data_IF_349479483485
#
_entry.id   IF_349479483485
#
_cell.length_a   1.000
_cell.length_b   1.000
_cell.length_c   1.000
_cell.angle_alpha   90.00
_cell.angle_beta   90.00
_cell.angle_gamma   90.00
#
_symmetry.space_group_name_H-M   'P 1'
#
loop_
_entity.id
_entity.type
_entity.pdbx_description
1 polymer ?
#
# COMPACT_ATOMS: atom_id res chain seq x y z
N UNK A 1 -9.62 9.51 -0.21
CA UNK A 1 -9.81 7.84 -0.42
C UNK A 1 -8.63 6.91 -1.36
N UNK A 2 -8.68 5.72 -0.98
CA UNK A 2 -7.83 4.71 -1.56
C UNK A 2 -6.22 5.82 -2.15
N UNK A 3 -5.94 6.27 -0.73
CA UNK A 3 -4.55 6.44 -1.37
C UNK A 3 -3.81 6.55 0.54
N UNK A 4 -3.44 5.34 0.82
CA UNK A 4 -3.00 5.23 2.51
C UNK A 4 -1.33 6.42 2.20
N UNK A 5 -1.08 6.42 3.43
CA UNK A 5 0.26 7.04 3.69
C UNK A 5 0.66 6.06 4.73
N UNK A 6 -0.27 5.41 5.69
CA UNK A 6 0.19 4.42 6.72
C UNK A 6 -0.56 3.19 7.01
N UNK A 7 -0.34 2.32 7.64
CA UNK A 7 -1.16 1.31 7.79
C UNK A 7 -1.83 1.41 9.19
N UNK A 8 -1.44 2.20 10.20
CA UNK A 8 -2.15 2.32 11.47
C UNK A 8 -3.57 3.27 11.27
N UNK A 9 -4.43 2.14 12.42
CA UNK A 9 -5.62 2.80 12.72
C UNK A 9 -5.94 3.95 13.09
N UNK A 10 -5.46 5.10 13.22
CA UNK A 10 -5.76 6.31 13.37
C UNK A 10 -6.38 7.15 13.05
N UNK A 11 -6.94 7.64 12.75
CA UNK A 11 -7.71 8.62 11.77
C UNK A 11 -8.55 9.91 12.19
N UNK A 12 -9.08 10.95 11.50
CA UNK A 12 -10.23 11.76 12.06
C UNK A 12 -11.63 10.79 12.09
N UNK A 13 -12.00 9.84 11.64
CA UNK A 13 -12.96 8.71 11.97
C UNK A 13 -12.85 7.98 13.31
N UNK A 14 -11.48 7.79 14.09
CA UNK A 14 -11.80 7.11 14.81
C UNK A 14 -9.95 6.52 15.22
N UNK A 15 -9.99 5.87 16.12
CA UNK A 15 -8.77 5.30 16.85
C UNK A 15 -8.87 3.45 16.68
N UNK A 16 -7.97 2.87 16.67
CA UNK A 16 -7.93 1.26 16.98
C UNK A 16 -8.85 0.90 17.94
N UNK A 17 -9.06 1.22 18.79
CA UNK A 17 -10.20 0.86 19.80
C UNK A 17 -11.23 1.33 19.75
N UNK A 18 -12.14 2.52 18.90
CA UNK A 18 -12.71 2.66 18.81
C UNK A 18 -13.33 1.93 17.42
N UNK A 19 -12.51 1.49 16.59
CA UNK A 19 -12.74 0.93 15.48
C UNK A 19 -13.04 -0.99 16.02
N UNK A 20 -12.10 -1.61 16.89
CA UNK A 20 -12.78 -2.78 17.55
C UNK A 20 -14.13 -2.76 17.63
N UNK A 21 -14.11 -2.14 18.85
CA UNK A 21 -15.48 -1.86 19.58
C UNK A 21 -16.51 -1.67 18.77
N UNK A 22 -16.53 -0.92 17.60
CA UNK A 22 -17.66 -0.97 15.89
C UNK A 22 -17.34 -2.28 16.03
N UNK A 23 -16.67 -3.18 15.45
CA UNK A 23 -16.13 -4.62 15.02
C UNK A 23 -17.16 -5.17 15.96
N UNK A 24 -16.69 -5.49 17.42
CA UNK A 24 -17.57 -6.30 18.17
C UNK A 24 -19.41 -5.59 18.36
N UNK A 25 -19.20 -5.11 18.03
CA UNK A 25 -20.80 -4.51 18.09
C UNK A 25 -21.71 -5.27 17.01
N UNK A 26 -20.68 -5.07 15.73
CA UNK A 26 -21.32 -5.49 14.35
C UNK A 26 -21.57 -7.20 14.62
N UNK A 27 -20.46 -7.72 15.17
CA UNK A 27 -20.23 -9.03 15.39
C UNK A 27 -21.34 -9.83 16.52
N UNK A 28 -21.77 -8.86 17.61
CA UNK A 28 -22.91 -9.22 18.18
C UNK A 28 -23.67 -9.27 17.80
N UNK A 29 -24.31 -8.88 17.13
CA UNK A 29 -25.21 -8.50 15.91
C UNK A 29 -25.66 -9.34 14.82
N UNK A 30 -24.74 -10.17 14.49
CA UNK A 30 -24.75 -11.26 13.47
C UNK A 30 -24.40 -10.11 12.14
N UNK A 31 -23.64 -9.17 12.24
CA UNK A 31 -23.34 -8.68 11.50
C UNK A 31 -21.57 -9.04 11.02
N UNK A 32 -21.22 -9.58 10.18
CA UNK A 32 -20.06 -9.66 9.38
C UNK A 32 -19.47 -8.40 9.42
N UNK A 33 -17.89 -7.79 9.33
CA UNK A 33 -17.36 -6.83 8.66
C UNK A 33 -16.44 -7.08 8.43
N UNK A 34 -16.33 -6.71 7.24
CA UNK A 34 -14.93 -7.00 5.77
C UNK A 34 -14.06 -5.61 5.80
N UNK A 35 -12.76 -5.69 5.72
CA UNK A 35 -11.93 -4.36 5.77
C UNK A 35 -11.55 -4.21 3.77
N UNK A 36 -11.78 -3.38 3.53
CA UNK A 36 -10.85 -2.62 2.56
C UNK A 36 -9.59 -2.32 2.68
N UNK A 37 -8.63 -3.75 1.82
CA UNK A 37 -7.32 -3.47 1.61
C UNK A 37 -6.40 -2.92 0.61
N UNK A 38 -6.29 -1.53 1.17
CA UNK A 38 -5.61 -0.95 -0.25
C UNK A 38 -4.50 -1.31 0.10
N UNK A 39 -3.47 -2.39 -0.80
CA UNK A 39 -2.21 -2.67 -0.68
C UNK A 39 -1.15 -3.34 -1.92
N UNK A 40 -2.34 -2.50 -2.99
CA UNK A 40 -1.46 -2.11 -4.53
C UNK A 40 -0.55 -1.15 -4.33
N UNK A 41 -0.79 -0.20 -3.73
CA UNK A 41 -0.31 1.21 -3.66
C UNK A 41 -0.22 1.85 -2.70
N UNK A 42 0.89 2.98 -2.44
CA UNK A 42 0.45 3.60 -1.62
C UNK A 42 -0.20 4.75 -2.07
N UNK A 43 -0.01 6.27 -1.71
CA UNK A 43 -0.69 7.84 -1.92
C UNK A 43 0.46 8.08 -3.17
N UNK A 44 -0.32 8.78 -4.19
CA UNK A 44 -0.21 9.08 -5.32
C UNK A 44 0.84 10.24 -5.48
N UNK A 45 0.98 10.86 -6.37
CA UNK A 45 1.81 12.01 -6.74
C UNK A 45 1.13 13.41 -7.12
N UNK A 46 0.14 13.71 -5.94
CA UNK A 46 -0.69 14.80 -6.24
C UNK A 46 0.20 15.72 -5.50
N UNK A 47 1.32 15.65 -5.10
CA UNK A 47 2.08 16.95 -4.67
C UNK A 47 3.89 16.84 -5.69
N UNK A 48 3.89 15.87 -6.29
CA UNK A 48 4.86 15.79 -7.05
C UNK A 48 5.12 17.08 -8.16
N UNK A 49 6.15 17.96 -8.21
CA UNK A 49 5.96 19.31 -8.95
C UNK A 49 7.42 18.76 -10.04
N UNK A 50 8.03 17.06 -9.88
CA UNK A 50 8.72 16.93 -10.66
C UNK A 50 8.62 15.96 -11.40
N UNK A 51 8.88 15.52 -12.87
CA UNK A 51 8.38 14.62 -13.66
C UNK A 51 9.25 13.85 -14.08
N UNK A 52 10.44 14.30 -13.42
CA UNK A 52 12.27 13.54 -13.35
C UNK A 52 12.23 12.31 -12.96
N UNK A 53 10.97 11.57 -11.87
CA UNK A 53 11.20 10.32 -11.50
C UNK A 53 10.84 9.07 -12.65
N UNK A 54 9.79 9.72 -13.40
CA UNK A 54 9.37 9.03 -14.59
C UNK A 54 10.44 8.82 -15.22
N UNK A 55 10.79 7.21 -15.59
CA UNK A 55 11.88 7.21 -16.36
C UNK A 55 11.33 6.69 -17.59
N UNK A 56 12.09 6.89 -18.73
CA UNK A 56 11.99 6.63 -20.16
C UNK A 56 12.52 5.52 -20.45
N UNK A 57 13.35 4.64 -19.35
CA UNK A 57 14.46 3.32 -19.96
C UNK A 57 13.88 2.18 -18.75
N UNK A 58 12.79 2.51 -18.22
CA UNK A 58 12.52 1.63 -17.45
C UNK A 58 13.57 1.05 -16.51
N UNK A 59 14.38 2.03 -15.86
CA UNK A 59 15.19 1.95 -15.05
C UNK A 59 15.12 2.64 -13.42
N UNK A 60 14.80 2.26 -12.50
CA UNK A 60 14.37 2.79 -11.25
C UNK A 60 15.88 3.95 -10.72
N UNK A 61 16.31 3.82 -11.45
CA UNK A 61 17.61 4.99 -10.89
C UNK A 61 17.76 6.47 -10.54
N UNK A 62 16.42 6.86 -11.18
CA UNK A 62 16.12 8.16 -10.78
C UNK A 62 15.41 8.08 -9.10
N UNK A 63 15.05 7.27 -8.30
CA UNK A 63 14.37 6.71 -7.11
C UNK A 63 15.52 7.19 -6.05
N UNK A 64 16.45 8.38 -5.83
CA UNK A 64 16.93 8.81 -5.19
C UNK A 64 16.86 10.11 -4.34
N UNK A 65 17.78 10.67 -3.43
CA UNK A 65 17.04 11.91 -3.18
C UNK A 65 17.07 13.38 -4.42
N UNK A 66 17.61 12.74 -5.12
CA UNK A 66 16.76 13.97 -6.16
C UNK A 66 15.94 13.58 -7.42
N UNK A 67 15.18 12.90 -7.11
CA UNK A 67 14.23 12.24 -7.88
C UNK A 67 13.04 12.81 -6.89
N UNK A 68 12.15 13.30 -7.44
CA UNK A 68 10.89 14.09 -7.21
C UNK A 68 10.24 12.65 -6.69
N UNK A 69 9.40 13.15 -5.59
CA UNK A 69 8.41 11.75 -5.13
C UNK A 69 7.32 11.65 -5.08
N UNK A 70 6.19 10.88 -5.41
CA UNK A 70 5.08 11.17 -5.38
C UNK A 70 4.53 10.19 -4.24
N UNK A 71 4.75 10.46 -2.93
CA UNK A 71 3.94 10.17 -1.84
C UNK A 71 4.73 10.71 -0.59
N UNK A 72 5.88 11.03 -0.65
CA UNK A 72 6.82 11.56 0.45
C UNK A 72 6.51 13.13 0.77
N UNK A 73 6.18 14.01 0.15
CA UNK A 73 6.03 15.19 0.35
C UNK A 73 4.12 15.30 1.43
N UNK A 74 3.90 14.02 1.49
CA UNK A 74 1.99 14.27 1.86
C UNK A 74 2.50 14.29 3.49
N UNK A 75 3.38 13.49 3.69
CA UNK A 75 3.04 13.03 5.90
C UNK A 75 4.53 13.43 6.10
N UNK A 76 5.72 13.46 5.93
CA UNK A 76 7.00 13.86 5.96
C UNK A 76 7.45 15.47 5.90
N UNK A 77 7.98 15.51 4.62
CA UNK A 77 8.62 16.67 4.06
C UNK A 77 8.05 17.74 3.33
N UNK A 78 6.32 17.67 2.96
CA UNK A 78 5.32 18.17 1.69
C UNK A 78 6.05 19.35 2.31
N UNK A 79 5.89 20.32 2.70
CA UNK A 79 6.27 21.90 3.14
C UNK A 79 7.98 21.58 3.27
N UNK A 80 8.92 20.79 3.53
CA UNK A 80 10.25 21.14 3.56
C UNK A 80 10.32 20.77 1.68
N UNK A 81 10.01 19.99 1.44
CA UNK A 81 9.85 19.49 0.14
C UNK A 81 9.69 20.95 -1.02
N UNK A 82 8.66 21.36 -0.62
CA UNK A 82 8.44 22.69 -1.44
C UNK A 82 9.48 24.05 -1.52
N UNK A 83 9.76 24.16 -0.08
CA UNK A 83 10.73 24.72 -0.23
C UNK A 83 12.11 24.71 -0.50
N UNK A 84 12.17 23.52 0.09
CA UNK A 84 14.35 22.41 -0.45
C UNK A 84 14.13 22.10 -1.89
N UNK A 85 13.23 22.41 -2.78
CA UNK A 85 12.74 22.49 -4.20
C UNK A 85 14.35 23.95 -4.15
N UNK A 86 14.24 24.98 -3.79
CA UNK A 86 15.18 25.81 -4.42
C UNK A 86 16.55 25.65 -3.30
N UNK A 87 16.69 24.40 -2.85
CA UNK A 87 17.97 24.07 -1.59
C UNK A 87 19.25 23.11 -2.93
N UNK A 88 17.64 22.05 -3.76
CA UNK A 88 18.31 20.97 -4.06
C UNK A 88 17.84 19.61 -3.68
N UNK A 89 17.68 19.78 -2.11
CA UNK A 89 16.89 18.50 -1.16
C UNK A 89 15.75 18.25 -2.05
N UNK A 90 16.05 17.16 -2.27
CA UNK A 90 14.45 16.64 -2.56
C UNK A 90 14.20 14.95 -1.64
N UNK A 91 13.00 15.04 -1.05
CA UNK A 91 12.77 13.90 -0.58
C UNK A 91 12.84 12.27 -1.57
N UNK A 92 13.22 11.19 -1.13
CA UNK A 92 13.12 9.87 -1.79
C UNK A 92 11.84 9.72 -1.86
N UNK A 93 11.19 8.30 -2.38
CA UNK A 93 9.69 7.92 -1.86
C UNK A 93 9.92 7.18 -1.01
N UNK A 94 9.05 7.75 -0.17
CA UNK A 94 9.33 6.85 1.56
C UNK A 94 8.04 7.13 2.15
N UNK A 95 7.56 6.40 3.06
CA UNK A 95 6.72 6.42 3.61
C UNK A 95 7.07 5.58 5.08
N UNK A 96 7.70 6.74 5.92
CA UNK A 96 8.36 6.04 7.39
C UNK A 96 7.02 5.23 8.34
N UNK A 97 6.04 5.33 8.19
CA UNK A 97 4.74 5.07 8.85
C UNK A 97 4.94 3.53 8.80
N UNK A 98 5.28 3.23 8.08
CA UNK A 98 4.79 1.55 7.29
C UNK A 98 6.16 0.46 7.49
N UNK A 99 7.09 0.83 7.29
CA UNK A 99 7.54 2.06 6.64
C UNK A 99 8.56 1.35 5.08
N UNK A 100 8.18 1.78 4.29
CA UNK A 100 8.38 2.17 3.34
C UNK A 100 9.41 3.13 2.50
N UNK A 101 10.07 2.68 1.34
CA UNK A 101 11.47 3.42 0.51
C UNK A 101 11.40 3.09 -0.76
N UNK A 102 11.86 3.88 -1.16
CA UNK A 102 12.16 3.89 -3.13
C UNK A 102 12.60 2.55 -3.47
N UNK A 103 13.16 1.77 -2.64
CA UNK A 103 13.54 0.04 -3.45
C UNK A 103 12.23 -0.60 -3.41
N UNK A 104 11.13 -0.50 -2.40
CA UNK A 104 9.75 -1.55 -1.97
C UNK A 104 8.66 -0.97 -2.95
N UNK A 105 9.11 0.25 -4.08
CA UNK A 105 8.63 0.43 -5.07
C UNK A 105 8.22 0.13 -7.01
N UNK A 106 8.00 -0.57 -7.61
CA UNK A 106 7.81 -0.54 -8.70
C UNK A 106 8.21 0.82 -9.43
N UNK A 107 9.35 0.93 -10.09
CA UNK A 107 9.97 1.98 -11.37
C UNK A 107 8.32 2.67 -11.60
N UNK A 108 8.50 3.86 -11.47
CA UNK A 108 7.08 4.55 -12.35
C UNK A 108 6.92 4.43 -13.89
N UNK A 109 5.90 3.73 -13.99
CA UNK A 109 5.55 3.33 -15.78
C UNK A 109 4.10 3.93 -15.46
N UNK A 110 3.73 4.31 -16.88
CA UNK A 110 2.13 4.87 -17.09
C UNK A 110 1.41 3.40 -17.25
N UNK A 111 0.11 2.61 -16.95
CA UNK A 111 -0.97 1.79 -16.83
C UNK A 111 -1.63 2.50 -18.29
N UNK A 112 -0.98 1.91 -19.27
CA UNK A 112 -1.06 2.00 -20.59
C UNK A 112 -2.13 0.91 -21.37
N UNK A 113 -2.01 -0.16 -20.71
CA UNK A 113 -2.44 -1.12 -21.09
C UNK A 113 -3.84 -1.75 -20.11
N UNK A 114 -4.66 -2.10 -20.51
CA UNK A 114 -5.61 -3.31 -19.67
C UNK A 114 -5.60 -4.47 -20.20
N UNK A 115 -4.58 -5.14 -20.46
CA UNK A 115 -4.70 -6.52 -21.33
C UNK A 115 -2.99 -6.88 -21.48
N UNK A 116 -1.98 -5.99 -21.31
CA UNK A 116 -0.98 -6.42 -20.73
C UNK A 116 -0.71 -6.49 -19.66
N UNK A 117 -0.65 -7.83 -19.16
CA UNK A 117 0.02 -8.12 -17.35
C UNK A 117 1.26 -7.79 -17.32
N UNK A 118 2.24 -7.00 -17.71
CA UNK A 118 3.27 -6.39 -17.48
C UNK A 118 2.75 -4.91 -17.27
N UNK A 119 2.12 -4.35 -17.80
CA UNK A 119 1.71 -2.88 -17.55
C UNK A 119 0.88 -3.02 -16.51
N UNK A 120 -0.55 -3.93 -16.23
CA UNK A 120 -1.31 -4.32 -15.06
C UNK A 120 -0.46 -4.55 -14.18
N UNK A 121 0.17 -5.27 -13.67
CA UNK A 121 0.72 -5.86 -12.31
C UNK A 121 2.12 -4.75 -12.14
N UNK A 122 2.71 -3.49 -13.01
CA UNK A 122 3.46 -2.99 -12.27
C UNK A 122 3.42 -1.60 -12.97
N UNK A 123 2.33 -1.28 -13.69
CA UNK A 123 2.34 0.41 -13.82
C UNK A 123 1.30 0.95 -12.68
N UNK A 124 1.92 2.11 -12.88
CA UNK A 124 1.09 3.13 -11.51
C UNK A 124 -0.05 3.89 -12.00
N UNK A 125 -1.04 2.79 -11.47
CA UNK A 125 -2.52 3.20 -11.59
C UNK A 125 -2.74 4.78 -11.22
N UNK A 126 -3.22 5.62 -12.22
CA UNK A 126 -3.25 6.73 -12.15
C UNK A 126 -2.36 7.62 -11.46
N UNK A 127 -1.29 7.19 -11.33
CA UNK A 127 0.14 7.80 -10.76
C UNK A 127 0.17 7.43 -8.98
N UNK A 128 -0.39 6.31 -8.36
CA UNK A 128 -0.63 5.95 -7.52
C UNK A 128 1.09 5.20 -7.09
N UNK A 129 1.70 4.90 -6.09
CA UNK A 129 2.61 4.77 -5.98
C UNK A 129 2.92 3.38 -5.93
N UNK A 130 3.17 2.66 -6.85
CA UNK A 130 3.04 1.22 -7.20
C UNK A 130 3.78 0.06 -6.53
N UNK A 131 3.42 -0.64 -4.94
CA UNK A 131 4.25 -1.31 -4.26
C UNK A 131 4.61 -2.38 -5.11
N UNK A 132 6.03 -3.18 -4.87
CA UNK A 132 6.71 -4.15 -5.23
C UNK A 132 6.40 -5.34 -4.29
N UNK A 133 5.21 -5.69 -4.88
CA UNK A 133 4.49 -7.00 -4.03
C UNK A 133 5.22 -8.20 -4.29
N UNK A 134 6.41 -8.46 -5.02
CA UNK A 134 7.29 -9.52 -5.22
C UNK A 134 8.56 -9.37 -4.45
N UNK A 135 8.94 -8.17 -3.89
CA UNK A 135 8.94 -8.18 -2.35
C UNK A 135 8.74 -8.86 -1.61
N UNK A 136 9.65 -9.76 -0.71
CA UNK A 136 9.29 -10.47 0.78
C UNK A 136 9.16 -9.38 1.44
N UNK A 137 10.13 -8.16 1.37
CA UNK A 137 9.57 -7.63 2.58
C UNK A 137 8.30 -6.80 2.83
N UNK A 138 7.53 -6.32 1.12
CA UNK A 138 7.13 -5.90 1.25
C UNK A 138 5.50 -6.82 1.79
N UNK A 139 5.24 -7.84 1.34
CA UNK A 139 4.61 -9.01 1.71
C UNK A 139 4.37 -9.27 3.01
N UNK A 140 5.63 -9.28 3.51
CA UNK A 140 5.63 -9.35 5.06
C UNK A 140 4.50 -8.14 5.91
N UNK A 141 5.04 -6.91 5.46
CA UNK A 141 4.55 -5.78 5.69
C UNK A 141 2.99 -5.80 5.48
N UNK A 142 2.59 -6.10 3.98
CA UNK A 142 1.20 -6.68 4.07
C UNK A 142 0.65 -7.37 4.69
N UNK A 143 1.11 -8.63 4.92
CA UNK A 143 0.84 -9.84 6.01
C UNK A 143 0.53 -9.62 7.10
N UNK A 144 1.59 -8.60 7.84
CA UNK A 144 1.14 -7.85 9.39
C UNK A 144 -0.33 -7.02 9.62
N UNK A 145 -0.08 -5.75 8.31
CA UNK A 145 -1.68 -5.18 8.73
C UNK A 145 -2.31 -6.02 8.33
N UNK A 146 -2.62 -7.49 7.61
CA UNK A 146 -3.87 -8.07 7.65
C UNK A 146 -4.19 -8.86 8.93
N UNK A 147 -2.94 -9.56 9.69
CA UNK A 147 -3.04 -9.99 10.70
C UNK A 147 -3.36 -9.04 11.40
N UNK A 148 -2.84 -7.78 11.76
CA UNK A 148 -3.37 -6.64 12.82
C UNK A 148 -5.40 -6.49 12.74
N UNK A 149 -5.57 -6.42 11.75
CA UNK A 149 -7.08 -6.42 11.56
C UNK A 149 -7.71 -7.58 12.06
N UNK A 150 -7.17 -8.49 11.19
CA UNK A 150 -8.11 -10.14 11.97
C UNK A 150 -7.93 -10.26 13.19
N UNK A 151 -7.16 -9.56 14.11
CA UNK A 151 -6.82 -9.64 15.13
C UNK A 151 -7.87 -8.74 16.32
N UNK A 152 -8.80 -8.10 15.20
CA UNK A 152 -9.88 -6.82 15.64
C UNK A 152 -10.81 -7.91 15.67
N UNK A 153 -10.76 -8.72 15.00
CA UNK A 153 -12.13 -9.45 14.67
C UNK A 153 -12.90 -9.06 13.40
N UNK A 154 -12.00 -8.69 12.46
CA UNK A 154 -12.41 -9.03 10.80
C UNK A 154 -12.76 -9.83 10.28
N UNK A 155 -13.79 -9.90 9.63
CA UNK A 155 -14.00 -11.15 9.07
C UNK A 155 -13.76 -11.91 7.89
N UNK A 156 -12.75 -11.01 7.29
CA UNK A 156 -12.27 -10.87 6.00
C UNK A 156 -11.90 -9.59 4.84
N UNK A 157 -11.24 -10.19 3.96
CA UNK A 157 -10.61 -8.60 3.52
C UNK A 157 -11.45 -8.30 1.81
N UNK A 158 -11.59 -6.99 1.42
CA UNK A 158 -11.37 -6.40 -0.06
C UNK A 158 -10.50 -6.49 -0.43
N UNK A 159 -9.08 -6.98 -1.43
CA UNK A 159 -8.71 -6.47 -1.87
C UNK A 159 -8.60 -4.97 -2.75
N UNK A 160 -8.64 -4.07 -2.81
CA UNK A 160 -8.59 -2.92 -3.91
C UNK A 160 -7.34 -3.35 -5.19
N UNK A 161 -7.81 -3.10 -6.31
CA UNK A 161 -7.11 -2.98 -6.97
C UNK A 161 -6.20 -4.10 -7.42
N UNK A 162 -6.99 -5.34 -7.07
CA UNK A 162 -6.23 -6.56 -6.84
C UNK A 162 -5.67 -7.32 -8.50
N UNK A 163 -6.15 -7.03 -9.52
CA UNK A 163 -5.81 -7.12 -10.77
C UNK A 163 -4.48 -6.51 -11.12
N UNK A 164 -4.40 -5.58 -10.43
CA UNK A 164 -2.79 -4.81 -10.55
C UNK A 164 -1.85 -5.60 -9.61
N UNK A 165 -2.09 -6.04 -8.80
CA UNK A 165 -1.61 -7.00 -8.09
C UNK A 165 -0.66 -8.43 -8.68
N UNK A 166 0.63 -8.75 -9.07
CA UNK A 166 0.30 -10.45 -9.39
C UNK A 166 -0.05 -11.01 -9.00
N UNK A 167 -0.25 -12.29 -9.37
CA UNK A 167 -0.86 -13.16 -8.69
C UNK A 167 0.09 -13.92 -8.23
N UNK A 168 1.15 -14.10 -8.33
CA UNK A 168 2.46 -14.78 -7.37
C UNK A 168 2.92 -13.95 -6.00
N UNK A 169 2.50 -12.35 -6.47
CA UNK A 169 2.81 -11.83 -4.97
C UNK A 169 1.76 -11.52 -4.15
N UNK A 170 0.39 -11.70 -4.54
CA UNK A 170 -0.58 -11.84 -3.78
C UNK A 170 -1.13 -13.17 -3.06
N UNK A 171 -0.37 -14.03 -4.21
CA UNK A 171 -0.35 -15.66 -2.94
C UNK A 171 0.71 -15.53 -2.42
N UNK A 172 1.98 -15.17 -2.06
CA UNK A 172 3.08 -15.29 -1.15
C UNK A 172 2.57 -14.20 -0.18
N UNK A 173 1.62 -13.45 -0.47
CA UNK A 173 1.08 -12.30 0.99
C UNK A 173 0.19 -13.39 1.52
N UNK A 174 -0.70 -14.01 1.06
CA UNK A 174 -1.54 -15.02 1.61
C UNK A 174 -0.64 -16.05 2.20
N UNK A 175 0.34 -16.58 1.73
CA UNK A 175 0.72 -17.70 2.51
C UNK A 175 1.48 -17.24 3.70
N UNK A 176 2.14 -15.65 3.44
CA UNK A 176 2.76 -15.59 4.83
C UNK A 176 1.59 -15.09 6.02
N UNK A 177 -0.16 -14.78 5.58
CA UNK A 177 -0.54 -14.32 6.35
C UNK A 177 -1.14 -16.17 7.14
N UNK A 178 -1.33 -16.32 6.61
CA UNK A 178 -1.34 -18.13 7.45
C UNK A 178 -0.39 -18.13 7.97
N UNK A 179 0.78 -18.36 7.79
CA UNK A 179 2.01 -18.51 8.94
C UNK A 179 1.94 -17.59 9.89
N UNK A 180 1.12 -16.56 10.55
CA UNK A 180 1.01 -15.41 10.91
C UNK A 180 -0.36 -16.44 12.31
N UNK A 181 -0.88 -16.65 11.62
CA UNK A 181 -2.04 -17.07 12.53
C UNK A 181 -2.28 -18.44 13.09
N UNK A 182 -0.74 -19.12 12.84
CA UNK A 182 -0.39 -20.02 13.74
C UNK A 182 -0.62 -21.74 13.48
N UNK A 183 -1.61 -21.92 12.25
CA UNK A 183 -1.91 -22.99 12.21
C UNK A 183 -1.63 -23.60 10.35
N UNK A 184 -1.50 -22.35 9.89
CA UNK A 184 -0.91 -22.64 8.44
C UNK A 184 -2.85 -22.32 7.21
N UNK A 185 -4.00 -22.14 8.45
CA UNK A 185 -4.99 -21.87 7.75
C UNK A 185 -5.46 -20.89 8.41
N UNK A 186 -6.43 -20.18 6.91
CA UNK A 186 -7.41 -18.54 7.49
C UNK A 186 -8.40 -19.45 8.19
N UNK A 187 -8.82 -18.49 8.78
CA UNK A 187 -10.62 -19.18 9.50
C UNK A 187 -11.13 -19.14 8.91
N UNK A 188 -12.23 -20.13 8.90
CA UNK A 188 -12.97 -20.66 8.32
C UNK A 188 -14.23 -19.89 7.73
N UNK A 189 -14.42 -18.98 8.64
CA UNK A 189 -15.47 -17.47 8.18
C UNK A 189 -14.31 -16.44 7.16
N UNK A 190 -13.28 -16.88 7.29
CA UNK A 190 -12.40 -16.01 6.71
C UNK A 190 -12.87 -16.00 4.85
N UNK A 191 -13.21 -14.59 4.46
CA UNK A 191 -13.68 -14.18 3.07
C UNK A 191 -12.64 -13.41 2.70
N UNK A 192 -12.20 -13.68 0.76
CA UNK A 192 -11.51 -12.52 0.30
C UNK A 192 -11.81 -11.83 -1.03
N UNK A 193 -12.13 -11.24 -0.94
CA UNK A 193 -12.75 -10.88 -2.20
C UNK A 193 -11.48 -9.84 -3.38
N UNK A 194 -11.55 -9.77 -4.47
CA UNK A 194 -10.35 -9.84 -5.35
C UNK A 194 -11.08 -8.91 -6.46
#
# INVERSE_FOLDING_TARGET
>A
IYQPVSYRLHSRSGDKKQFKNMINKCRKNGVRVYSDAVINHMAGNGNDMYAEHRNNAGSCVHWGPKAGSAGSPWWTTGWLYENNAYTGIRPGLEFPSVPYFATDFHCERPLNSWTDANILNYGWLTGLTDLNTEKEYVQQRIADYITDMLSMGVSGIRVDAAKHISPTGLAAIFKKLKNHLGGGELPDDFTAYL
#
